data_IF_258875019448
#
_entry.id   IF_258875019448
#
_cell.length_a   1.000
_cell.length_b   1.000
_cell.length_c   1.000
_cell.angle_alpha   90.00
_cell.angle_beta   90.00
_cell.angle_gamma   90.00
#
_symmetry.space_group_name_H-M   'P 1'
#
loop_
_entity.id
_entity.type
_entity.pdbx_description
1 polymer ?
#
# COMPACT_ATOMS: atom_id res chain seq x y z
N UNK A 1 -66.16 55.54 24.60
CA UNK A 1 -65.74 55.09 23.56
C UNK A 1 -64.19 54.11 23.76
N UNK A 2 -64.60 53.27 24.40
CA UNK A 2 -63.68 51.71 23.37
C UNK A 2 -62.44 52.17 23.52
N UNK A 3 -61.24 51.14 23.53
CA UNK A 3 -61.04 49.74 24.01
C UNK A 3 -59.62 50.10 24.40
N UNK A 4 -59.03 49.08 25.40
CA UNK A 4 -57.40 48.68 25.37
C UNK A 4 -58.35 47.31 25.96
N UNK A 5 -58.16 46.41 24.84
CA UNK A 5 -58.06 44.63 25.14
C UNK A 5 -56.99 44.39 25.49
N UNK A 6 -56.65 43.05 26.47
CA UNK A 6 -55.84 42.43 27.19
C UNK A 6 -55.05 40.90 26.16
N UNK A 7 -54.65 40.06 26.11
CA UNK A 7 -53.61 39.72 25.14
C UNK A 7 -53.64 38.39 24.96
N UNK A 8 -53.42 37.96 23.44
CA UNK A 8 -53.38 36.93 23.43
C UNK A 8 -52.13 36.28 22.38
N UNK A 9 -51.54 35.36 22.74
CA UNK A 9 -50.38 34.22 22.19
C UNK A 9 -50.50 34.11 21.07
N UNK A 10 -48.47 34.09 20.45
CA UNK A 10 -48.02 33.63 18.85
C UNK A 10 -48.37 32.65 19.04
N UNK A 11 -48.73 31.75 18.67
CA UNK A 11 -48.25 30.18 17.90
C UNK A 11 -47.06 30.61 16.55
N UNK A 12 -45.99 30.43 16.85
CA UNK A 12 -45.49 30.07 15.11
C UNK A 12 -45.08 28.60 14.99
N UNK A 13 -45.83 28.51 13.46
CA UNK A 13 -46.34 26.89 13.49
C UNK A 13 -44.58 26.79 12.34
N UNK A 14 -44.22 25.35 13.09
CA UNK A 14 -42.91 25.05 12.12
C UNK A 14 -43.50 24.38 10.90
N UNK A 15 -42.68 24.77 9.61
CA UNK A 15 -42.70 24.41 8.15
C UNK A 15 -41.38 23.83 8.08
N UNK A 16 -41.65 22.23 7.82
CA UNK A 16 -40.70 21.68 7.29
C UNK A 16 -39.95 21.70 5.92
N UNK A 17 -39.22 21.47 5.91
CA UNK A 17 -38.37 21.80 4.30
C UNK A 17 -38.94 20.17 3.50
N UNK A 18 -39.67 20.37 2.46
CA UNK A 18 -39.81 18.93 1.63
C UNK A 18 -38.60 18.85 1.10
N UNK A 19 -37.71 17.85 1.48
CA UNK A 19 -36.61 17.14 0.63
C UNK A 19 -36.30 16.51 -1.28
N UNK A 20 -36.12 17.80 -1.76
CA UNK A 20 -36.05 17.35 -3.46
C UNK A 20 -35.65 15.94 -3.09
N UNK A 21 -36.61 14.99 -3.84
CA UNK A 21 -35.61 13.09 -4.21
C UNK A 21 -34.93 13.24 -4.96
N UNK A 22 -34.24 13.95 -6.12
CA UNK A 22 -33.76 13.88 -7.17
C UNK A 22 -32.03 14.26 -6.81
N UNK A 23 -31.27 13.95 -6.05
CA UNK A 23 -30.15 14.58 -5.58
C UNK A 23 -29.56 13.10 -4.94
N UNK A 24 -30.23 12.07 -4.72
CA UNK A 24 -30.06 10.51 -4.03
C UNK A 24 -29.16 9.63 -4.72
N UNK A 25 -28.63 10.21 -6.21
CA UNK A 25 -28.02 8.89 -6.93
C UNK A 25 -26.73 9.53 -6.90
N UNK A 26 -26.36 10.11 -6.33
CA UNK A 26 -24.81 10.54 -6.56
C UNK A 26 -23.74 9.99 -5.03
N UNK A 27 -24.23 8.87 -4.85
CA UNK A 27 -23.28 8.71 -3.62
C UNK A 27 -23.07 7.12 -3.31
N UNK A 28 -23.65 6.07 -4.65
CA UNK A 28 -23.19 5.32 -5.04
C UNK A 28 -21.46 4.81 -5.43
N UNK A 29 -20.51 5.05 -4.63
CA UNK A 29 -19.26 4.37 -4.84
C UNK A 29 -18.34 5.56 -5.27
N UNK A 30 -17.73 5.97 -4.65
CA UNK A 30 -16.36 6.67 -4.22
C UNK A 30 -15.56 5.76 -3.74
N UNK A 31 -15.46 4.83 -4.74
CA UNK A 31 -14.31 3.54 -3.93
C UNK A 31 -13.10 4.14 -3.69
N UNK A 32 -13.05 4.27 -2.17
CA UNK A 32 -12.01 4.75 -2.03
C UNK A 32 -10.50 4.45 -2.15
N UNK A 33 -9.39 5.42 -2.83
CA UNK A 33 -8.73 5.13 -3.58
C UNK A 33 -7.70 4.20 -2.51
N UNK A 34 -7.63 3.03 -2.69
CA UNK A 34 -6.28 2.20 -1.81
C UNK A 34 -5.10 3.21 -1.30
N UNK A 35 -4.56 2.74 -0.09
CA UNK A 35 -3.57 3.82 0.34
C UNK A 35 -2.17 2.98 -0.64
N UNK A 36 -1.15 3.63 -0.62
CA UNK A 36 0.30 3.28 -1.15
C UNK A 36 0.26 1.52 -0.34
N UNK A 37 0.73 0.62 -1.15
CA UNK A 37 0.88 -0.57 -0.16
C UNK A 37 1.94 -0.70 0.49
N UNK A 38 1.98 -1.25 1.74
CA UNK A 38 3.13 -2.01 2.29
C UNK A 38 4.26 -2.96 1.61
N UNK A 39 5.35 -3.34 2.16
CA UNK A 39 5.93 -4.58 1.83
C UNK A 39 5.54 -5.34 2.20
N UNK A 40 4.52 -5.20 3.42
CA UNK A 40 3.67 -6.71 4.39
C UNK A 40 2.52 -7.01 3.32
N UNK A 41 2.06 -6.00 2.94
CA UNK A 41 1.00 -6.15 1.33
C UNK A 41 1.31 -7.09 0.25
N UNK A 42 2.75 -6.49 -0.50
CA UNK A 42 3.14 -7.12 -1.12
C UNK A 42 3.63 -8.69 -1.10
N UNK A 43 3.83 -8.81 0.26
CA UNK A 43 4.86 -10.59 1.28
C UNK A 43 3.52 -11.74 1.25
N UNK A 44 1.93 -10.86 0.96
CA UNK A 44 1.05 -11.52 0.78
C UNK A 44 0.61 -12.35 -0.49
N UNK A 45 1.41 -11.69 -1.49
CA UNK A 45 1.48 -12.19 -3.17
C UNK A 45 2.38 -12.76 -3.44
N UNK A 46 2.00 -14.48 -3.26
CA UNK A 46 3.35 -15.61 -3.40
C UNK A 46 3.63 -15.38 -4.57
N UNK A 47 3.10 -15.43 -5.76
CA UNK A 47 3.85 -15.47 -7.32
C UNK A 47 4.80 -14.14 -7.79
N UNK A 48 3.79 -13.35 -6.82
CA UNK A 48 4.92 -11.89 -6.88
C UNK A 48 6.28 -11.82 -5.98
N UNK A 49 6.34 -12.68 -5.11
CA UNK A 49 7.22 -12.66 -3.88
C UNK A 49 8.35 -13.74 -4.91
N UNK A 50 7.77 -14.86 -5.37
CA UNK A 50 8.50 -15.60 -6.30
C UNK A 50 9.35 -15.09 -7.60
N UNK A 51 8.75 -14.06 -7.93
CA UNK A 51 9.28 -13.48 -9.18
C UNK A 51 9.89 -12.14 -8.50
N UNK A 52 9.89 -12.20 -7.43
CA UNK A 52 11.16 -11.67 -6.76
C UNK A 52 12.34 -11.80 -6.43
N UNK A 53 12.16 -12.90 -5.53
CA UNK A 53 13.24 -14.26 -5.21
C UNK A 53 13.74 -14.20 -6.55
N UNK A 54 13.11 -14.44 -7.37
CA UNK A 54 14.21 -15.26 -8.84
C UNK A 54 15.31 -14.01 -9.40
N UNK A 55 14.49 -12.61 -9.51
CA UNK A 55 15.22 -11.67 -9.88
C UNK A 55 16.40 -11.09 -9.08
N UNK A 56 16.15 -11.53 -7.48
CA UNK A 56 16.83 -10.53 -6.54
C UNK A 56 18.20 -11.53 -5.69
N UNK A 57 17.38 -13.05 -5.58
CA UNK A 57 18.34 -13.42 -4.94
C UNK A 57 19.41 -14.05 -5.36
N UNK A 58 19.83 -13.89 -7.27
CA UNK A 58 21.42 -14.12 -7.23
C UNK A 58 22.72 -13.42 -7.08
N UNK A 59 23.54 -14.42 -6.88
CA UNK A 59 24.75 -14.17 -6.28
C UNK A 59 25.70 -13.30 -7.25
N UNK A 60 25.15 -12.85 -8.46
CA UNK A 60 26.48 -12.69 -9.42
C UNK A 60 26.69 -11.16 -9.10
N UNK A 61 27.97 -10.57 -8.94
CA UNK A 61 28.45 -9.26 -8.58
C UNK A 61 28.12 -8.18 -9.38
N UNK A 62 27.64 -8.50 -10.68
CA UNK A 62 27.27 -7.39 -12.37
C UNK A 62 25.73 -7.18 -11.34
N UNK A 63 25.51 -7.88 -10.93
CA UNK A 63 23.75 -7.80 -10.92
C UNK A 63 23.43 -7.47 -9.35
N UNK A 64 22.63 -6.14 -9.06
CA UNK A 64 22.21 -5.29 -8.22
C UNK A 64 21.19 -5.79 -7.35
N UNK A 65 21.57 -6.42 -6.37
CA UNK A 65 20.67 -7.65 -5.58
C UNK A 65 20.19 -7.50 -4.50
N UNK A 66 19.83 -8.29 -3.29
CA UNK A 66 18.88 -7.82 -2.55
C UNK A 66 20.20 -7.39 -1.27
N UNK A 67 21.58 -7.87 -1.75
CA UNK A 67 22.61 -7.09 -0.37
C UNK A 67 22.60 -6.03 -0.73
N UNK A 68 22.56 -5.22 -2.00
CA UNK A 68 22.62 -3.81 -2.32
C UNK A 68 21.22 -3.43 -1.89
N UNK A 69 20.28 -3.32 -1.91
CA UNK A 69 18.99 -2.83 -1.14
C UNK A 69 18.97 -3.10 -0.16
N UNK A 70 19.36 -3.98 1.01
CA UNK A 70 19.62 -4.04 2.77
C UNK A 70 20.59 -3.23 3.07
N UNK A 71 21.83 -2.95 1.80
CA UNK A 71 22.47 -1.79 2.16
C UNK A 71 22.42 -0.49 2.79
N UNK A 72 21.69 -0.29 1.61
CA UNK A 72 20.89 0.95 1.35
C UNK A 72 20.46 1.09 2.32
N UNK A 73 19.34 0.18 2.88
CA UNK A 73 18.52 0.56 3.99
C UNK A 73 19.14 0.31 5.39
N UNK A 74 20.59 0.57 5.19
CA UNK A 74 21.40 0.69 6.50
C UNK A 74 21.24 -0.98 7.11
N UNK A 75 21.28 -2.26 6.50
CA UNK A 75 21.72 -3.37 7.01
C UNK A 75 23.19 -3.26 6.91
N UNK A 76 23.76 -3.61 8.45
CA UNK A 76 25.33 -3.41 8.22
C UNK A 76 26.09 -4.75 7.38
N UNK A 77 27.29 -4.53 7.04
CA UNK A 77 28.41 -5.91 6.50
C UNK A 77 28.00 -7.16 7.32
N UNK A 78 27.93 -7.34 8.48
CA UNK A 78 27.92 -8.16 9.43
C UNK A 78 26.33 -8.96 9.14
N UNK A 79 25.57 -7.98 9.17
CA UNK A 79 23.86 -8.28 8.89
C UNK A 79 24.15 -8.79 7.60
N UNK A 80 24.20 -8.43 6.43
CA UNK A 80 24.31 -9.16 5.72
C UNK A 80 25.35 -10.40 5.51
N UNK A 81 26.15 -10.25 5.33
CA UNK A 81 27.25 -11.60 5.63
C UNK A 81 26.52 -12.88 5.99
N UNK A 82 26.05 -12.60 7.52
CA UNK A 82 25.22 -13.58 8.27
C UNK A 82 24.10 -14.23 7.38
N UNK A 83 23.19 -12.78 7.05
CA UNK A 83 21.81 -13.28 6.03
C UNK A 83 22.43 -14.23 4.82
N UNK A 84 23.03 -13.97 3.97
CA UNK A 84 23.83 -14.68 2.96
C UNK A 84 24.05 -15.86 3.34
N UNK A 85 25.15 -16.55 4.36
CA UNK A 85 25.34 -17.65 5.45
C UNK A 85 23.88 -18.33 5.38
N UNK A 86 22.98 -17.80 5.70
CA UNK A 86 21.68 -18.71 6.93
C UNK A 86 21.15 -18.91 5.19
N UNK A 87 21.00 -18.38 3.92
CA UNK A 87 20.84 -18.77 2.83
C UNK A 87 20.46 -19.20 1.86
N UNK A 88 22.16 -19.12 2.14
CA UNK A 88 22.84 -20.07 1.11
C UNK A 88 22.10 -21.15 0.80
N UNK A 89 21.85 -21.28 -0.70
CA UNK A 89 21.99 -22.83 -0.99
C UNK A 89 20.80 -23.36 -0.33
N UNK A 90 20.03 -22.52 0.69
CA UNK A 90 18.46 -23.25 1.01
C UNK A 90 17.21 -22.86 -0.58
N UNK A 91 16.51 -23.50 -0.69
CA UNK A 91 15.39 -24.18 -1.14
C UNK A 91 14.33 -23.27 -0.53
N UNK A 92 13.83 -23.05 0.62
CA UNK A 92 12.74 -22.77 1.72
C UNK A 92 13.60 -21.06 2.01
N UNK A 93 14.66 -21.06 2.22
CA UNK A 93 15.10 -19.76 3.29
C UNK A 93 15.90 -18.27 2.01
N UNK A 94 14.94 -17.99 1.13
CA UNK A 94 15.58 -16.69 0.44
C UNK A 94 16.20 -15.39 1.22
N UNK A 95 17.08 -15.08 0.89
CA UNK A 95 17.46 -13.81 1.33
C UNK A 95 16.63 -12.48 0.80
N UNK A 96 16.11 -12.55 -0.24
CA UNK A 96 15.00 -11.78 -0.98
C UNK A 96 14.05 -11.48 0.39
N UNK A 97 13.17 -12.37 0.48
CA UNK A 97 12.28 -12.83 1.37
C UNK A 97 12.52 -12.10 3.01
N UNK A 98 13.96 -12.19 3.46
CA UNK A 98 14.37 -12.39 4.72
C UNK A 98 14.56 -10.60 4.66
N UNK A 99 15.04 -10.16 3.69
CA UNK A 99 15.45 -8.49 3.23
C UNK A 99 13.93 -7.79 3.61
N UNK A 100 12.70 -8.65 2.88
CA UNK A 100 11.99 -7.75 2.43
C UNK A 100 10.78 -8.21 4.01
N UNK A 101 11.02 -9.09 4.36
CA UNK A 101 10.59 -9.25 5.76
C UNK A 101 11.10 -7.78 7.04
N UNK A 102 12.49 -7.98 7.10
CA UNK A 102 12.66 -6.83 7.93
C UNK A 102 12.50 -5.14 7.55
N UNK A 103 12.34 -5.24 6.57
CA UNK A 103 11.15 -4.06 6.00
C UNK A 103 9.92 -3.62 5.86
N UNK A 104 9.07 -4.50 6.60
CA UNK A 104 8.31 -4.67 5.81
C UNK A 104 7.08 -3.56 5.89
N UNK A 105 7.80 -2.79 6.61
CA UNK A 105 6.56 -1.27 7.53
C UNK A 105 6.71 -0.77 5.90
N UNK A 106 8.18 -0.51 5.25
CA UNK A 106 7.89 0.72 4.50
C UNK A 106 7.57 0.08 3.27
N UNK A 107 6.83 1.36 2.41
CA UNK A 107 5.82 1.45 1.43
C UNK A 107 6.85 0.70 0.15
N UNK A 108 5.92 0.03 -0.90
CA UNK A 108 6.51 -0.58 -2.07
C UNK A 108 6.82 0.20 -3.16
N UNK A 109 6.40 1.91 -2.80
CA UNK A 109 7.01 3.10 -3.85
C UNK A 109 8.56 3.17 -2.89
N UNK A 110 8.80 2.62 -1.78
CA UNK A 110 10.00 3.10 -1.63
C UNK A 110 11.24 2.27 -1.97
N UNK A 111 10.35 0.76 -1.86
CA UNK A 111 11.15 -0.29 -2.65
C UNK A 111 11.56 -0.18 -4.28
N UNK A 112 10.39 0.88 -4.75
CA UNK A 112 10.32 1.33 -5.97
C UNK A 112 11.76 2.00 -6.33
N UNK A 113 12.19 2.98 -5.35
CA UNK A 113 13.24 4.28 -5.41
C UNK A 113 14.53 3.00 -5.16
N UNK A 114 14.47 2.45 -4.58
CA UNK A 114 16.18 1.35 -4.99
C UNK A 114 16.03 0.71 -5.79
N UNK A 115 14.91 -0.11 -6.82
CA UNK A 115 15.19 0.16 -8.28
C UNK A 115 15.36 0.89 -9.04
N UNK A 116 15.28 2.11 -8.78
CA UNK A 116 15.28 3.23 -9.57
C UNK A 116 17.15 3.04 -9.53
N UNK A 117 17.00 3.79 -8.53
CA UNK A 117 18.58 4.18 -7.87
C UNK A 117 19.70 2.84 -8.37
N UNK A 118 19.46 1.56 -8.52
CA UNK A 118 20.08 0.34 -9.05
C UNK A 118 19.90 0.29 -10.25
N UNK A 119 19.18 0.69 -10.96
CA UNK A 119 18.78 0.31 -12.46
C UNK A 119 17.99 -0.70 -12.58
N UNK A 120 17.58 -1.37 -11.95
CA UNK A 120 16.60 -2.67 -11.64
C UNK A 120 15.29 -2.21 -12.55
N UNK A 121 15.03 -2.05 -13.27
CA UNK A 121 14.21 -1.62 -14.82
C UNK A 121 13.10 -3.15 -14.61
N UNK A 122 13.54 -3.99 -14.59
CA UNK A 122 12.76 -5.31 -14.68
C UNK A 122 12.15 -5.81 -12.87
N UNK A 123 12.19 -5.12 -12.07
CA UNK A 123 11.97 -5.40 -11.00
C UNK A 123 10.98 -3.84 -10.79
N UNK A 124 11.20 -2.73 -11.21
CA UNK A 124 10.59 -1.82 -11.32
C UNK A 124 9.24 -2.19 -11.90
N UNK A 125 9.39 -2.47 -13.26
CA UNK A 125 8.00 -2.59 -13.51
C UNK A 125 7.53 -4.18 -13.53
N UNK A 126 7.69 -4.70 -12.70
CA UNK A 126 7.38 -5.49 -12.12
C UNK A 126 6.29 -5.38 -10.70
N UNK A 127 7.14 -4.39 -10.37
CA UNK A 127 6.59 -3.61 -8.90
C UNK A 127 5.05 -2.74 -9.30
N UNK A 128 5.81 -1.94 -9.98
CA UNK A 128 4.53 -0.85 -11.12
C UNK A 128 2.94 -1.47 -11.52
N UNK A 129 3.33 -2.78 -12.18
CA UNK A 129 2.38 -3.63 -12.59
C UNK A 129 1.66 -4.08 -11.81
N UNK A 130 2.09 -4.38 -10.79
CA UNK A 130 1.56 -5.06 -9.27
C UNK A 130 0.88 -4.32 -8.37
N UNK A 131 1.32 -2.59 -8.05
CA UNK A 131 0.76 -1.60 -7.94
C UNK A 131 -0.61 -1.14 -8.62
N UNK A 132 -0.71 -1.18 -10.00
CA UNK A 132 -1.93 -0.75 -11.01
C UNK A 132 -3.03 -1.47 -11.06
N UNK A 133 -2.13 -2.84 -10.89
CA UNK A 133 -3.32 -4.03 -11.95
C UNK A 133 -3.46 -4.48 -10.51
N UNK A 134 -3.26 -5.08 -9.42
CA UNK A 134 -3.52 -6.17 -8.10
C UNK A 134 -3.50 -5.93 -7.20
N UNK A 135 -3.01 -4.79 -6.77
CA UNK A 135 -3.22 -4.27 -5.26
C UNK A 135 -4.96 -3.44 -4.94
N UNK A 136 -5.20 -2.33 -6.02
CA UNK A 136 -6.37 -2.02 -5.82
C UNK A 136 -7.59 -3.02 -5.43
N UNK A 137 -7.77 -4.40 -6.28
CA UNK A 137 -8.82 -5.36 -6.10
C UNK A 137 -8.33 -6.54 -4.71
N UNK A 138 -7.03 -6.26 -4.76
CA UNK A 138 -6.26 -6.96 -3.12
C UNK A 138 -7.46 -5.87 -2.26
N UNK A 139 -6.92 -4.55 -1.98
CA UNK A 139 -7.22 -3.84 -0.75
C UNK A 139 -9.03 -3.77 -0.82
N UNK A 140 -9.77 -3.84 -1.42
CA UNK A 140 -10.89 -4.39 -1.94
C UNK A 140 -11.32 -5.18 -1.21
N UNK A 141 -10.67 -6.53 -1.60
CA UNK A 141 -11.26 -7.54 -0.94
C UNK A 141 -10.76 -7.53 0.51
N UNK A 142 -9.89 -7.10 0.84
CA UNK A 142 -9.46 -7.13 2.35
C UNK A 142 -10.32 -6.08 3.41
N UNK A 143 -11.11 -5.36 3.02
CA UNK A 143 -11.37 -4.03 3.68
C UNK A 143 -13.08 -3.95 3.22
#
# INVERSE_FOLDING_TARGET
MEMKNAPAQHLLHQTSPKSCSYCTALVKSAAARPPPPKISDLMNDKDLLDLLRLKLDPNHCTIKNWKNFASRWGMSYDELTLLEHRTQGSLSHSPTQEFLLRYNQKTVTELSELCRLYQRIDVLRLLQRWMEKDWPSRWQQAH
#
